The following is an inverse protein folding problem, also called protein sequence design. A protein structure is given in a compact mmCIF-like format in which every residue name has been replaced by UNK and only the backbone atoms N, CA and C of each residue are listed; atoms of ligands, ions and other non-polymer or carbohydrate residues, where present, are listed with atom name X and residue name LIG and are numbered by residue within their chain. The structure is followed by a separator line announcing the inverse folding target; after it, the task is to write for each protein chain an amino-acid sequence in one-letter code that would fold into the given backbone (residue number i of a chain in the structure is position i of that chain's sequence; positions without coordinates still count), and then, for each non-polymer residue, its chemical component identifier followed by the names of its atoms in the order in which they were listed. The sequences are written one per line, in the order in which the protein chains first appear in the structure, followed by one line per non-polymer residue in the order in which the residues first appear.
data_IF_127839089056
#
_entry.id   IF_127839089056
#
_cell.length_a   1.000
_cell.length_b   1.000
_cell.length_c   1.000
_cell.angle_alpha   90.00
_cell.angle_beta   90.00
_cell.angle_gamma   90.00
#
_symmetry.space_group_name_H-M   'P 1'
#
loop_
_entity.id
_entity.type
_entity.pdbx_description
1 polymer ?
#
# COMPACT_ATOMS: atom_id res chain seq x y z
N UNK A 1 22.57 -6.94 1.65
CA UNK A 1 21.95 -7.37 0.84
C UNK A 1 21.65 -5.51 0.52
N UNK A 2 21.59 -4.45 -0.53
CA UNK A 2 21.67 -3.32 -0.34
C UNK A 2 19.86 -2.92 -0.73
N UNK A 3 19.43 -2.56 0.20
CA UNK A 3 17.90 -2.36 0.53
C UNK A 3 17.65 -1.56 -1.12
N UNK A 4 17.41 -2.02 -2.04
CA UNK A 4 16.95 -1.45 -3.25
C UNK A 4 15.56 -0.43 -3.16
N UNK A 5 15.48 0.80 -2.55
CA UNK A 5 14.70 2.08 -1.92
C UNK A 5 13.97 1.85 -3.59
N UNK A 6 12.51 0.92 -3.41
CA UNK A 6 11.12 0.89 -4.44
C UNK A 6 10.50 2.40 -4.36
N UNK A 7 10.69 3.30 -5.73
CA UNK A 7 9.88 4.33 -5.98
C UNK A 7 8.59 3.95 -6.69
N UNK A 8 7.43 5.07 -6.31
CA UNK A 8 6.41 5.27 -6.88
C UNK A 8 5.78 6.11 -8.27
N UNK A 9 5.62 5.29 -8.59
CA UNK A 9 5.23 6.64 -10.03
C UNK A 9 3.79 6.59 -10.63
N UNK A 10 3.57 7.95 -11.26
CA UNK A 10 1.98 7.94 -12.00
C UNK A 10 2.68 7.99 -13.72
N UNK A 11 2.10 6.93 -14.18
CA UNK A 11 2.52 6.84 -16.14
C UNK A 11 1.31 7.86 -16.39
N UNK A 12 1.17 8.71 -16.99
CA UNK A 12 0.15 9.58 -18.05
C UNK A 12 -0.22 8.86 -19.71
N UNK A 13 -1.33 8.17 -19.26
CA UNK A 13 -2.27 7.57 -20.67
C UNK A 13 -2.81 8.85 -20.89
N UNK A 14 -2.82 9.25 -22.30
CA UNK A 14 -3.76 10.44 -23.15
C UNK A 14 -3.94 9.12 -24.10
N UNK A 15 -5.34 8.90 -23.99
CA UNK A 15 -5.67 7.88 -25.05
C UNK A 15 -6.10 8.37 -26.55
N UNK A 16 -5.45 10.23 -26.54
CA UNK A 16 -5.91 10.42 -28.19
C UNK A 16 -4.39 9.71 -28.82
N UNK A 17 -2.94 9.93 -28.21
CA UNK A 17 -1.78 9.05 -28.19
C UNK A 17 -1.93 7.80 -28.31
N UNK A 18 -2.10 7.11 -27.15
CA UNK A 18 -2.05 5.81 -26.75
C UNK A 18 -3.48 5.34 -26.33
N UNK A 19 -3.92 4.45 -27.22
CA UNK A 19 -5.06 3.52 -27.49
C UNK A 19 -5.33 2.25 -26.16
N UNK A 20 -4.85 3.69 -25.26
CA UNK A 20 -4.58 2.24 -23.50
C UNK A 20 -5.98 1.56 -22.90
N UNK A 21 -6.81 1.60 -24.09
CA UNK A 21 -8.09 0.97 -23.88
C UNK A 21 -8.17 -0.31 -24.78
N UNK A 22 -7.32 -0.34 -25.85
CA UNK A 22 -7.28 -1.20 -26.67
C UNK A 22 -5.79 -2.10 -26.61
N UNK A 23 -5.29 -1.55 -25.68
CA UNK A 23 -4.05 -1.87 -25.24
C UNK A 23 -4.50 -3.17 -23.62
N UNK A 24 -5.00 -2.56 -23.01
CA UNK A 24 -5.65 -3.09 -22.01
C UNK A 24 -6.73 -4.21 -22.08
N UNK A 25 -7.33 -4.24 -23.33
CA UNK A 25 -8.25 -5.18 -23.59
C UNK A 25 -7.71 -6.67 -24.72
N UNK A 26 -6.45 -6.16 -25.22
CA UNK A 26 -5.53 -6.99 -25.69
C UNK A 26 -4.59 -8.05 -24.85
N UNK A 27 -4.46 -9.60 -26.11
CA UNK A 27 -3.23 -10.08 -25.44
C UNK A 27 -2.19 -9.59 -25.02
N UNK A 28 -1.77 -8.55 -25.40
CA UNK A 28 -0.46 -7.69 -24.99
C UNK A 28 -0.32 -7.03 -24.05
N UNK A 29 -1.29 -6.95 -23.42
CA UNK A 29 -1.50 -6.19 -21.46
C UNK A 29 -0.75 -7.31 -20.78
N UNK A 30 -0.28 -8.36 -21.42
CA UNK A 30 0.36 -9.79 -20.41
C UNK A 30 2.02 -9.34 -20.78
N UNK A 31 2.30 -8.77 -22.07
CA UNK A 31 3.75 -8.09 -22.28
C UNK A 31 4.68 -7.49 -21.26
N UNK A 32 5.71 -7.49 -21.70
CA UNK A 32 6.98 -6.00 -21.32
C UNK A 32 6.67 -5.22 -22.62
N UNK A 33 6.17 -3.86 -21.93
CA UNK A 33 5.75 -2.82 -23.31
C UNK A 33 7.12 -1.76 -22.69
N UNK A 34 7.47 -1.02 -23.82
CA UNK A 34 8.09 -0.06 -23.74
C UNK A 34 7.03 0.93 -23.62
N UNK A 35 7.38 2.44 -22.82
CA UNK A 35 6.57 3.53 -22.33
C UNK A 35 7.69 4.70 -22.18
N UNK A 36 7.18 5.52 -22.50
CA UNK A 36 8.41 7.18 -22.65
C UNK A 36 7.93 7.67 -21.10
N UNK A 37 9.46 7.83 -20.77
CA UNK A 37 9.81 8.78 -19.53
C UNK A 37 10.19 9.62 -19.68
N UNK A 38 9.70 11.11 -18.84
CA UNK A 38 10.45 11.83 -18.72
C UNK A 38 12.11 12.02 -18.39
N UNK A 39 13.15 12.75 -19.70
CA UNK A 39 14.35 13.10 -19.29
C UNK A 39 14.70 13.13 -18.23
N UNK A 40 14.21 14.04 -17.07
CA UNK A 40 14.67 14.06 -15.50
C UNK A 40 13.93 13.21 -14.54
N UNK A 41 13.48 11.93 -15.03
CA UNK A 41 13.36 11.03 -13.88
C UNK A 41 13.68 9.56 -14.26
N UNK A 42 14.75 9.77 -15.62
CA UNK A 42 15.66 8.31 -15.85
C UNK A 42 16.70 8.20 -14.37
N UNK A 43 16.89 9.42 -13.68
CA UNK A 43 17.78 8.92 -12.53
C UNK A 43 17.57 8.16 -11.51
N UNK A 44 15.75 8.24 -11.28
CA UNK A 44 14.95 7.52 -10.44
C UNK A 44 14.75 6.63 -10.82
N UNK A 45 13.74 6.63 -12.04
CA UNK A 45 13.53 5.32 -12.03
C UNK A 45 14.60 4.24 -12.29
N UNK A 46 14.22 2.92 -11.70
CA UNK A 46 15.12 1.58 -11.51
C UNK A 46 13.92 0.13 -11.88
N UNK A 47 14.33 -1.02 -11.79
CA UNK A 47 14.08 -2.08 -12.02
C UNK A 47 13.39 -2.02 -10.50
N UNK A 48 11.77 -2.88 -10.41
CA UNK A 48 11.19 -3.22 -9.63
C UNK A 48 10.23 -1.83 -9.05
N UNK A 49 10.56 -0.43 -9.52
CA UNK A 49 9.58 0.33 -9.20
C UNK A 49 7.86 0.06 -9.74
N UNK A 50 7.37 0.60 -8.72
CA UNK A 50 5.97 -0.01 -9.08
C UNK A 50 5.08 1.11 -9.82
N UNK A 51 3.77 1.51 -10.07
CA UNK A 51 2.94 2.79 -10.66
C UNK A 51 1.49 2.66 -10.71
N UNK A 52 1.07 3.45 -11.11
CA UNK A 52 -0.15 3.74 -11.60
C UNK A 52 -0.49 4.18 -13.14
N UNK A 53 -1.10 3.52 -13.72
CA UNK A 53 -1.46 4.01 -14.92
C UNK A 53 -2.72 4.81 -14.80
N UNK A 54 -2.63 6.92 -15.21
CA UNK A 54 -3.21 7.48 -14.81
C UNK A 54 -4.08 8.05 -16.66
N UNK A 55 -5.12 7.39 -16.18
CA UNK A 55 -5.95 8.38 -17.88
C UNK A 55 -6.59 9.29 -17.77
N UNK A 56 -6.14 11.18 -18.29
CA UNK A 56 -6.58 11.83 -18.30
C UNK A 56 -7.97 12.16 -19.01
N UNK A 57 -8.76 13.56 -19.12
CA UNK A 57 -9.79 13.43 -19.89
C UNK A 57 -9.31 13.13 -21.52
N UNK A 58 -10.45 12.20 -21.71
CA UNK A 58 -10.55 11.93 -23.27
C UNK A 58 -11.39 12.74 -24.37
N UNK A 59 -9.64 13.12 -25.02
CA UNK A 59 -10.33 14.43 -25.90
C UNK A 59 -10.53 13.72 -27.23
N UNK A 60 -10.54 11.80 -27.45
CA UNK A 60 -10.74 11.49 -28.81
C UNK A 60 -11.83 11.69 -29.63
N UNK A 61 -12.37 11.76 -30.45
CA UNK A 61 -13.43 12.70 -31.39
C UNK A 61 -14.23 11.28 -31.63
N UNK A 62 -15.51 11.27 -32.07
CA UNK A 62 -16.50 10.06 -32.68
C UNK A 62 -15.66 9.30 -33.71
N UNK A 63 -15.15 9.83 -34.76
CA UNK A 63 -14.58 8.83 -35.49
C UNK A 63 -13.08 7.82 -34.77
N UNK A 64 -12.36 8.44 -34.33
CA UNK A 64 -11.35 7.99 -33.59
C UNK A 64 -12.03 6.73 -32.47
N UNK A 65 -13.47 7.02 -31.78
CA UNK A 65 -13.86 6.43 -31.07
C UNK A 65 -14.15 5.03 -31.64
N UNK A 66 -14.53 4.89 -32.94
CA UNK A 66 -14.94 3.91 -33.77
C UNK A 66 -16.68 3.84 -32.92
N UNK A 67 -17.45 4.17 -32.44
CA UNK A 67 -18.37 3.94 -31.53
C UNK A 67 -18.02 3.43 -30.14
N UNK A 68 -16.58 3.45 -29.56
CA UNK A 68 -16.51 3.18 -28.22
C UNK A 68 -16.88 4.45 -27.10
N UNK A 69 -16.97 3.98 -26.18
CA UNK A 69 -17.18 5.74 -24.82
C UNK A 69 -16.22 6.22 -24.99
N UNK A 70 -16.13 7.33 -24.08
CA UNK A 70 -14.59 8.17 -23.57
C UNK A 70 -14.36 7.57 -22.29
N UNK A 71 -12.45 7.10 -21.99
CA UNK A 71 -12.90 6.96 -20.74
C UNK A 71 -12.99 7.92 -19.96
N UNK A 72 -13.51 8.12 -18.31
CA UNK A 72 -13.17 8.84 -17.20
C UNK A 72 -11.99 9.28 -17.21
N UNK A 73 -11.45 10.19 -16.62
CA UNK A 73 -10.38 10.26 -15.66
C UNK A 73 -10.19 9.75 -14.32
N UNK A 74 -8.94 8.72 -14.46
CA UNK A 74 -8.72 7.54 -13.26
C UNK A 74 -7.69 6.93 -13.39
N UNK A 75 -7.44 6.27 -12.99
CA UNK A 75 -6.52 4.80 -12.39
C UNK A 75 -7.30 3.46 -13.04
N UNK A 76 -6.42 2.96 -14.35
CA UNK A 76 -6.44 2.26 -14.56
C UNK A 76 -5.95 0.42 -15.23
N UNK A 77 -5.06 0.86 -14.37
CA UNK A 77 -3.76 -0.12 -14.23
C UNK A 77 -2.39 0.14 -13.20
N UNK A 78 -1.97 -0.73 -12.97
CA UNK A 78 -1.05 -0.98 -12.04
C UNK A 78 0.37 -1.63 -12.71
N UNK A 79 1.38 -1.34 -12.38
CA UNK A 79 2.69 -1.57 -13.11
C UNK A 79 4.21 -1.74 -12.59
N UNK A 80 4.54 -2.86 -12.69
CA UNK A 80 6.38 -3.06 -12.32
C UNK A 80 7.07 -2.77 -13.75
N UNK A 81 7.91 -1.74 -13.58
CA UNK A 81 8.87 -1.30 -14.22
C UNK A 81 10.04 -2.38 -14.09
N UNK A 82 10.51 -3.05 -15.21
CA UNK A 82 10.88 -4.30 -15.02
C UNK A 82 12.57 -3.96 -16.24
N UNK A 83 12.56 -2.77 -16.69
CA UNK A 83 14.48 -2.59 -17.54
C UNK A 83 14.51 -1.44 -16.81
N UNK A 84 15.92 -0.98 -17.12
CA UNK A 84 16.25 0.46 -16.68
C UNK A 84 16.14 1.69 -17.84
N UNK A 85 16.16 2.82 -17.56
CA UNK A 85 15.83 3.41 -18.46
C UNK A 85 17.12 3.49 -19.69
N UNK A 86 16.31 3.27 -21.08
CA UNK A 86 17.40 3.27 -22.28
C UNK A 86 16.64 4.25 -22.97
N UNK A 87 17.90 4.86 -23.83
CA UNK A 87 17.62 5.78 -24.67
C UNK A 87 17.40 5.18 -26.11
N UNK A 88 16.37 5.21 -26.40
CA UNK A 88 15.71 4.09 -27.57
C UNK A 88 14.58 4.56 -28.59
N UNK A 89 14.51 3.92 -29.94
CA UNK A 89 13.32 3.55 -30.48
C UNK A 89 12.32 2.53 -30.03
N UNK A 90 11.18 2.72 -30.14
CA UNK A 90 10.20 1.77 -30.32
C UNK A 90 9.86 1.06 -31.24
N UNK A 91 9.96 0.09 -31.43
CA UNK A 91 9.57 -0.52 -32.77
C UNK A 91 7.99 -1.45 -32.75
N UNK A 92 7.86 -1.18 -31.37
CA UNK A 92 5.83 -1.58 -31.50
C UNK A 92 5.18 -0.52 -31.20
N UNK A 93 4.62 0.22 -32.27
CA UNK A 93 3.83 1.23 -31.93
C UNK A 93 2.00 0.79 -32.19
N UNK A 94 1.92 -0.61 -32.04
CA UNK A 94 0.83 -0.86 -32.44
C UNK A 94 -0.72 -0.03 -32.14
N UNK A 95 -0.67 0.85 -30.38
CA UNK A 95 -2.01 0.97 -29.93
C UNK A 95 -1.45 2.68 -29.91
N UNK A 96 -0.35 3.35 -30.40
CA UNK A 96 -0.21 4.49 -30.81
C UNK A 96 -0.78 5.16 -31.54
N UNK A 97 -1.39 6.35 -32.14
CA UNK A 97 -2.21 6.95 -32.84
C UNK A 97 -0.72 7.06 -34.11
N UNK A 98 -1.42 7.31 -35.11
CA UNK A 98 -0.04 7.70 -36.29
C UNK A 98 0.16 8.84 -36.70
N UNK A 99 -0.20 9.65 -35.76
CA UNK A 99 0.85 11.41 -35.72
C UNK A 99 1.60 10.94 -34.42
N UNK A 100 1.68 10.17 -33.54
CA UNK A 100 2.44 10.07 -32.45
C UNK A 100 3.55 9.15 -33.51
N UNK A 101 3.41 8.59 -33.79
CA UNK A 101 4.02 7.16 -35.09
C UNK A 101 5.58 8.09 -35.12
N UNK A 102 5.41 9.33 -36.07
CA UNK A 102 6.31 10.23 -36.60
C UNK A 102 7.27 10.83 -35.26
N UNK A 103 6.83 10.26 -34.11
CA UNK A 103 7.93 11.04 -32.73
C UNK A 103 8.46 9.29 -31.95
N UNK A 104 7.72 8.26 -32.12
CA UNK A 104 8.02 6.89 -32.27
C UNK A 104 9.55 6.52 -33.11
N UNK A 105 9.35 6.94 -34.28
CA UNK A 105 11.23 7.57 -34.76
C UNK A 105 12.14 7.56 -34.33
N UNK A 106 11.75 8.72 -33.59
CA UNK A 106 13.04 9.05 -32.67
C UNK A 106 13.26 8.74 -31.54
N UNK A 107 14.53 8.58 -31.15
CA UNK A 107 15.28 7.92 -29.83
C UNK A 107 14.80 8.76 -28.47
N UNK A 108 13.79 8.20 -27.58
CA UNK A 108 13.87 8.85 -26.18
C UNK A 108 13.71 8.11 -25.39
N UNK A 109 14.48 8.54 -23.99
CA UNK A 109 14.35 7.66 -22.79
C UNK A 109 12.43 6.99 -22.58
N UNK A 110 13.08 5.91 -22.80
CA UNK A 110 11.75 4.44 -22.39
C UNK A 110 12.14 4.05 -21.43
N UNK A 111 11.62 3.09 -20.80
CA UNK A 111 11.60 1.79 -19.89
C UNK A 111 10.66 0.70 -20.49
N UNK A 112 10.81 -0.41 -19.82
CA UNK A 112 9.94 -1.46 -19.93
C UNK A 112 9.34 -1.47 -18.74
N UNK A 113 7.80 -2.08 -18.93
CA UNK A 113 6.99 -1.97 -17.72
C UNK A 113 6.37 -3.20 -18.28
N UNK A 114 5.75 -4.07 -16.94
CA UNK A 114 4.49 -5.31 -17.27
C UNK A 114 3.15 -4.69 -16.70
N UNK A 115 2.62 -4.99 -16.80
CA UNK A 115 0.57 -4.51 -15.83
C UNK A 115 1.10 -5.88 -15.18
N UNK A 116 0.87 -5.49 -14.01
CA UNK A 116 0.73 -6.33 -12.41
C UNK A 116 -0.41 -6.38 -12.40
N UNK A 117 -1.95 -5.42 -12.32
CA UNK A 117 -3.42 -5.42 -12.66
C UNK A 117 -4.10 -4.60 -13.47
N UNK A 118 -4.74 -5.41 -14.27
CA UNK A 118 -5.64 -4.29 -14.99
C UNK A 118 -7.07 -4.21 -14.60
N UNK A 119 -7.14 -2.72 -14.69
CA UNK A 119 -7.95 -2.12 -13.66
C UNK A 119 -9.49 -1.72 -15.03
N UNK A 120 -9.16 -2.22 -16.48
CA UNK A 120 -10.10 -1.08 -17.57
C UNK A 120 -11.86 -1.50 -16.92
N UNK A 121 -11.88 -3.29 -16.80
CA UNK A 121 -13.38 -3.07 -16.02
C UNK A 121 -13.76 -2.79 -14.79
N UNK A 122 -12.72 -1.77 -14.07
CA UNK A 122 -13.03 -1.51 -12.55
C UNK A 122 -12.13 -0.03 -12.33
N UNK A 123 -12.19 0.88 -13.38
CA UNK A 123 -10.89 1.53 -12.88
C UNK A 123 -11.60 3.04 -11.53
N UNK A 124 -10.53 3.75 -11.02
CA UNK A 124 -10.71 4.21 -9.85
C UNK A 124 -10.90 5.36 -10.42
N UNK A 125 -12.36 5.55 -10.46
CA UNK A 125 -12.89 7.08 -11.25
C UNK A 125 -12.62 8.36 -10.04
N UNK A 126 -11.61 9.23 -10.67
CA UNK A 126 -11.31 11.02 -9.39
C UNK A 126 -12.59 11.30 -8.98
N UNK A 127 -13.82 11.51 -10.40
CA UNK A 127 -14.86 12.18 -10.07
C UNK A 127 -16.12 11.23 -8.92
N UNK A 128 -15.64 10.15 -8.92
CA UNK A 128 -17.14 9.12 -8.17
C UNK A 128 -16.68 8.61 -7.10
N UNK A 129 -14.83 8.84 -6.54
CA UNK A 129 -14.36 8.56 -5.11
C UNK A 129 -13.93 10.11 -4.53
N UNK A 130 -14.58 10.08 -3.45
CA UNK A 130 -14.10 11.54 -2.52
C UNK A 130 -13.29 10.53 -1.72
N UNK A 131 -11.70 10.78 -1.81
CA UNK A 131 -10.54 10.02 -1.01
C UNK A 131 -9.74 11.45 -0.77
N UNK A 132 -9.34 11.83 0.65
CA UNK A 132 -8.85 12.74 0.97
C UNK A 132 -7.24 11.85 0.58
N UNK A 133 -6.66 10.80 0.88
CA UNK A 133 -5.31 10.27 0.64
C UNK A 133 -5.02 10.68 -0.83
N UNK A 134 -6.02 9.89 -1.99
CA UNK A 134 -5.48 10.42 -3.27
C UNK A 134 -5.59 11.99 -3.61
N UNK A 135 -6.34 12.75 -2.68
CA UNK A 135 -6.36 14.48 -3.27
C UNK A 135 -5.09 14.74 -3.04
N UNK A 136 -4.03 14.20 -1.77
CA UNK A 136 -2.88 15.22 -1.59
C UNK A 136 -2.02 14.94 -2.62
N UNK A 137 -2.03 13.94 -3.89
CA UNK A 137 -1.29 13.78 -4.82
C UNK A 137 -1.81 14.65 -6.18
N UNK A 138 -1.23 15.79 -6.09
CA UNK A 138 -2.11 16.94 -6.59
C UNK A 138 -2.25 16.65 -8.36
N UNK A 139 -0.57 15.55 -8.87
CA UNK A 139 -0.41 15.32 -10.04
C UNK A 139 -1.50 13.91 -10.74
N UNK A 140 -1.74 13.26 -9.74
CA UNK A 140 -2.40 12.28 -10.41
C UNK A 140 -3.76 12.38 -10.50
N UNK A 141 -4.55 13.12 -9.51
CA UNK A 141 -5.78 13.89 -9.50
C UNK A 141 -6.01 14.78 -10.79
N UNK A 142 -5.51 16.20 -10.06
CA UNK A 142 -5.43 17.30 -11.38
C UNK A 142 -4.71 16.40 -12.86
N UNK A 143 -3.97 16.24 -12.47
CA UNK A 143 -3.39 15.44 -13.90
C UNK A 143 -2.25 17.05 -14.13
N UNK A 144 -1.51 16.07 -15.37
CA UNK A 144 -0.46 17.00 -15.37
C UNK A 144 0.12 17.01 -16.99
N UNK A 145 1.05 17.40 -18.06
CA UNK A 145 1.54 17.28 -19.06
C UNK A 145 2.18 16.74 -19.09
N UNK A 146 3.05 15.42 -18.56
CA UNK A 146 3.89 14.82 -18.68
C UNK A 146 3.70 13.12 -18.98
N UNK A 147 4.72 12.64 -19.20
CA UNK A 147 4.49 11.04 -19.11
C UNK A 147 4.52 10.53 -17.58
N UNK A 148 5.93 10.87 -17.38
CA UNK A 148 5.86 9.90 -15.84
C UNK A 148 5.98 11.26 -15.04
N UNK A 149 5.56 10.64 -13.30
CA UNK A 149 5.36 11.81 -12.37
C UNK A 149 5.57 10.93 -10.77
N UNK A 150 7.01 11.42 -9.96
CA UNK A 150 7.04 10.57 -8.86
C UNK A 150 5.72 10.92 -7.93
N UNK A 151 4.94 9.70 -7.78
CA UNK A 151 3.46 9.17 -6.91
C UNK A 151 3.56 9.31 -5.62
N UNK A 152 3.27 9.71 -4.93
CA UNK A 152 3.22 10.10 -3.21
C UNK A 152 3.24 8.36 -2.90
N UNK A 153 4.26 8.06 -1.99
CA UNK A 153 3.82 6.83 -1.36
C UNK A 153 2.50 6.35 -1.32
N UNK A 154 2.34 7.13 0.09
CA UNK A 154 0.40 6.81 0.32
C UNK A 154 -0.79 6.69 -0.18
N UNK A 155 -0.55 7.29 -1.72
CA UNK A 155 -1.36 7.81 -2.58
C UNK A 155 -1.67 6.49 -3.14
N UNK A 156 0.03 5.69 -3.88
CA UNK A 156 -0.12 4.38 -4.37
C UNK A 156 -1.10 2.66 -3.49
N UNK A 157 -0.83 3.54 -2.61
CA UNK A 157 -1.01 1.82 -1.33
C UNK A 157 -2.73 2.34 -1.08
N UNK A 158 -2.94 3.72 -1.10
CA UNK A 158 -4.57 4.23 -1.27
C UNK A 158 -5.41 3.49 -2.58
N UNK A 159 -4.51 3.46 -3.68
CA UNK A 159 -5.21 2.95 -4.81
C UNK A 159 -5.44 1.71 -4.70
N UNK A 160 -4.39 0.84 -4.27
CA UNK A 160 -4.57 -0.70 -4.27
C UNK A 160 -5.53 -1.09 -2.69
N UNK A 161 -6.05 0.20 -2.04
CA UNK A 161 -6.49 -0.75 -1.21
C UNK A 161 -8.39 -0.30 -1.54
N UNK A 162 -8.79 1.13 -2.35
CA UNK A 162 -9.74 1.35 -3.33
C UNK A 162 -10.08 0.03 -4.10
N UNK A 163 -9.01 -0.90 -4.79
CA UNK A 163 -9.17 -1.85 -6.04
C UNK A 163 -9.46 -2.93 -5.30
N UNK A 164 -8.90 -3.20 -3.73
CA UNK A 164 -9.59 -4.46 -3.26
C UNK A 164 -11.03 -4.21 -2.38
N UNK A 165 -10.95 -3.39 -2.23
CA UNK A 165 -12.77 -3.07 -1.19
C UNK A 165 -13.79 -3.11 -2.04
N UNK A 166 -13.64 -3.16 -3.88
CA UNK A 166 -14.31 -2.81 -4.70
C UNK A 166 -14.79 -4.30 -5.84
N UNK A 167 -14.29 -5.54 -4.73
CA UNK A 167 -14.52 -6.92 -5.45
C UNK A 167 -13.76 -7.32 -6.49
N UNK A 168 -12.99 -6.41 -7.48
CA UNK A 168 -11.82 -7.04 -7.83
C UNK A 168 -10.50 -7.22 -7.28
N UNK A 169 -10.67 -8.56 -6.46
CA UNK A 169 -9.65 -9.14 -5.48
C UNK A 169 -8.42 -9.58 -6.16
N UNK A 170 -7.32 -8.84 -5.49
CA UNK A 170 -6.19 -9.48 -6.11
C UNK A 170 -5.19 -9.77 -5.06
N UNK A 171 -4.15 -10.81 -5.08
CA UNK A 171 -2.85 -10.92 -4.18
C UNK A 171 -2.25 -10.18 -3.42
N UNK A 172 -2.07 -9.05 -2.47
CA UNK A 172 -1.00 -8.15 -2.27
C UNK A 172 0.63 -8.37 -2.59
N UNK A 173 0.61 -9.94 -2.44
CA UNK A 173 1.88 -10.44 -2.75
C UNK A 173 2.65 -10.59 -4.04
N UNK A 174 1.65 -9.98 -4.75
CA UNK A 174 2.08 -9.92 -6.34
C UNK A 174 2.23 -8.32 -6.64
N UNK A 175 1.93 -7.57 -5.68
CA UNK A 175 2.11 -6.24 -5.85
C UNK A 175 3.11 -5.17 -5.05
N UNK A 176 3.18 -6.28 -3.79
CA UNK A 176 4.54 -5.52 -2.96
C UNK A 176 5.27 -6.61 -2.25
N UNK A 177 6.61 -6.50 -2.17
CA UNK A 177 7.51 -6.87 -1.58
C UNK A 177 7.35 -6.77 -0.08
N UNK A 178 8.18 -7.88 0.96
CA UNK A 178 7.63 -7.63 2.21
C UNK A 178 8.36 -6.71 2.84
N UNK A 179 9.94 -6.42 1.76
CA UNK A 179 10.82 -5.59 2.37
C UNK A 179 10.86 -4.27 2.33
N UNK A 180 10.26 -3.51 1.27
CA UNK A 180 9.61 -2.59 0.60
C UNK A 180 9.18 -1.22 1.37
N UNK A 181 8.45 -2.09 2.58
CA UNK A 181 7.69 -1.07 3.20
C UNK A 181 8.39 -0.52 4.26
N UNK A 182 9.56 0.45 3.92
CA UNK A 182 9.76 1.70 5.04
C UNK A 182 8.99 3.05 4.86
N UNK A 183 8.00 2.62 6.23
CA UNK A 183 7.71 3.68 6.82
C UNK A 183 8.76 4.62 7.65
N UNK A 184 9.07 5.75 7.06
CA UNK A 184 9.20 6.66 7.80
C UNK A 184 9.00 7.25 9.03
N UNK A 185 9.34 7.52 9.91
CA UNK A 185 8.89 7.66 11.57
C UNK A 185 7.83 8.79 11.45
N UNK A 186 7.12 8.97 10.85
CA UNK A 186 5.94 10.17 11.40
C UNK A 186 4.98 9.39 10.96
N UNK A 187 3.91 10.09 12.49
CA UNK A 187 2.73 9.97 12.74
C UNK A 187 1.33 9.75 11.93
N UNK A 188 1.57 10.61 10.53
CA UNK A 188 0.98 10.65 9.45
C UNK A 188 0.94 8.38 8.96
N UNK A 189 1.78 7.79 8.93
CA UNK A 189 2.54 7.11 8.58
C UNK A 189 1.65 5.57 9.48
N UNK A 190 0.95 5.56 10.50
CA UNK A 190 0.44 4.62 11.11
C UNK A 190 -1.44 5.04 10.97
N UNK A 191 -1.53 6.31 11.17
CA UNK A 191 -3.38 6.64 10.54
C UNK A 191 -3.47 6.15 9.29
N UNK A 192 -2.54 6.30 8.44
CA UNK A 192 -2.86 5.68 6.66
C UNK A 192 -3.10 4.52 7.37
N UNK A 193 -2.20 3.22 7.69
CA UNK A 193 -2.55 1.72 7.91
C UNK A 193 -3.71 1.38 9.13
N UNK A 194 -4.02 2.39 10.24
CA UNK A 194 -5.17 1.82 10.90
C UNK A 194 -6.35 2.84 9.59
N UNK A 195 -6.77 3.06 9.01
CA UNK A 195 -7.76 3.17 8.06
C UNK A 195 -8.06 2.30 7.06
N UNK A 196 -6.41 1.62 6.09
CA UNK A 196 -6.29 0.92 5.82
C UNK A 196 -7.32 -0.66 5.96
N UNK A 197 -6.59 -0.91 7.82
CA UNK A 197 -7.41 -2.62 7.98
C UNK A 197 -8.38 -2.16 8.77
N UNK A 198 -9.07 -1.04 8.60
CA UNK A 198 -10.35 -0.90 9.60
C UNK A 198 -11.79 -1.76 8.18
N UNK A 199 -11.27 -1.65 7.36
CA UNK A 199 -11.97 -1.98 6.09
C UNK A 199 -11.65 -3.04 5.12
N UNK A 200 -10.81 -4.34 5.47
CA UNK A 200 -10.24 -5.29 5.13
C UNK A 200 -11.20 -6.44 5.37
N UNK A 201 -11.76 -7.41 3.88
CA UNK A 201 -12.79 -8.71 4.33
C UNK A 201 -12.13 -9.91 5.14
N UNK A 202 -12.72 -10.35 5.87
CA UNK A 202 -12.13 -11.59 7.10
C UNK A 202 -11.18 -12.48 6.25
N UNK A 203 -12.53 -12.68 5.30
CA UNK A 203 -11.45 -14.36 4.68
C UNK A 203 -10.03 -14.64 4.49
N UNK A 204 -9.30 -13.20 4.69
CA UNK A 204 -7.69 -12.80 4.69
C UNK A 204 -7.21 -12.61 5.76
N UNK A 205 -7.89 -13.34 7.20
CA UNK A 205 -7.37 -13.02 8.55
C UNK A 205 -6.17 -13.50 8.97
N UNK A 206 -5.92 -15.09 8.65
CA UNK A 206 -4.48 -15.78 9.31
C UNK A 206 -3.50 -15.51 8.75
N UNK A 207 -3.35 -15.18 6.82
CA UNK A 207 -2.16 -14.31 6.37
C UNK A 207 -1.94 -12.90 7.15
N UNK A 208 -2.65 -12.30 7.04
CA UNK A 208 -2.81 -10.53 8.06
C UNK A 208 -1.97 -11.40 9.44
N UNK A 209 -2.34 -11.92 9.84
CA UNK A 209 -2.05 -11.95 11.69
C UNK A 209 -0.53 -11.92 11.27
N UNK A 210 0.51 -13.06 10.69
CA UNK A 210 1.72 -13.56 10.21
C UNK A 210 2.62 -11.94 10.20
N UNK A 211 1.73 -11.24 9.31
CA UNK A 211 2.23 -9.76 9.28
C UNK A 211 2.71 -8.92 10.26
N UNK A 212 1.51 -8.76 11.05
CA UNK A 212 1.15 -8.11 12.37
C UNK A 212 2.55 -8.52 13.57
N UNK A 213 2.46 -9.48 13.59
CA UNK A 213 3.03 -10.65 14.55
C UNK A 213 4.77 -9.96 14.39
N UNK A 214 5.28 -9.75 13.17
CA UNK A 214 6.55 -10.05 12.67
C UNK A 214 6.87 -9.01 11.66
N UNK A 215 5.89 -8.31 11.18
CA UNK A 215 6.21 -7.26 10.26
C UNK A 215 6.98 -5.78 11.05
N UNK A 216 7.18 -4.63 9.98
CA UNK A 216 7.49 -3.36 10.59
C UNK A 216 6.23 -2.60 11.66
N UNK A 217 5.17 -3.05 11.35
CA UNK A 217 4.16 -2.25 12.20
C UNK A 217 3.92 -3.16 13.72
N UNK A 218 4.74 -4.19 13.97
CA UNK A 218 5.40 -4.59 15.21
C UNK A 218 5.93 -4.00 15.94
N UNK A 219 7.22 -3.75 15.03
CA UNK A 219 8.17 -3.38 15.79
C UNK A 219 8.16 -1.82 15.63
N UNK A 220 7.67 -0.52 15.29
CA UNK A 220 7.27 0.65 15.64
C UNK A 220 6.04 0.61 16.60
N UNK A 221 5.29 -0.01 16.70
CA UNK A 221 4.52 -0.23 18.00
C UNK A 221 5.25 -0.62 18.99
N UNK A 222 6.05 -1.49 19.01
CA UNK A 222 7.33 -1.89 19.88
C UNK A 222 7.97 -0.72 20.17
N UNK A 223 8.88 0.43 19.66
CA UNK A 223 9.29 1.50 19.71
C UNK A 223 8.23 2.53 20.41
N UNK A 224 7.05 3.15 19.97
CA UNK A 224 6.64 3.67 20.17
C UNK A 224 5.77 2.93 21.60
N UNK A 225 5.88 1.85 22.15
CA UNK A 225 5.57 1.63 23.43
C UNK A 225 6.71 1.75 24.55
N UNK A 226 8.22 1.98 24.14
CA UNK A 226 9.27 2.24 24.65
C UNK A 226 10.06 1.11 24.65
N UNK A 227 9.85 0.13 23.93
CA UNK A 227 10.02 -1.03 24.25
C UNK A 227 9.53 -2.05 25.49
N UNK A 228 8.61 -1.35 25.95
CA UNK A 228 8.15 -1.95 27.29
C UNK A 228 7.09 -2.99 27.38
N UNK A 229 6.86 -3.86 28.40
CA UNK A 229 5.93 -4.58 28.92
C UNK A 229 4.76 -3.75 29.44
N UNK A 230 3.84 -3.85 28.82
CA UNK A 230 2.40 -3.03 29.37
C UNK A 230 1.73 -4.02 30.53
N UNK A 231 1.74 -5.56 30.66
CA UNK A 231 1.03 -5.57 31.58
C UNK A 231 2.16 -5.53 33.11
N UNK A 232 3.83 -5.65 33.05
CA UNK A 232 4.72 -5.59 34.28
C UNK A 232 4.48 -3.86 34.34
N UNK A 233 4.16 -3.07 33.32
CA UNK A 233 4.41 -1.64 33.98
C UNK A 233 3.05 -1.49 34.58
N UNK A 234 1.82 -1.46 33.91
CA UNK A 234 0.29 -1.83 35.02
C UNK A 234 0.80 -2.52 36.19
N UNK A 235 1.52 -3.52 36.38
CA UNK A 235 1.66 -3.70 38.22
C UNK A 235 2.67 -3.26 38.74
N UNK A 236 3.37 -2.01 38.34
CA UNK A 236 4.48 -1.67 38.70
C UNK A 236 5.62 -2.32 39.11
N UNK A 237 5.75 -3.43 38.00
CA UNK A 237 7.07 -3.89 38.17
C UNK A 237 7.34 -3.96 36.97
N UNK A 238 9.62 -4.24 36.57
CA UNK A 238 10.15 -3.61 35.85
C UNK A 238 9.95 -3.92 34.49
N UNK A 239 9.21 -2.91 33.58
CA UNK A 239 9.05 -3.21 32.35
C UNK A 239 9.99 -3.65 31.01
N UNK A 240 10.85 -3.69 31.56
CA UNK A 240 12.40 -3.69 30.48
C UNK A 240 12.92 -5.47 30.80
N UNK A 241 12.73 -5.96 29.83
CA UNK A 241 13.47 -7.56 29.76
C UNK A 241 15.05 -7.06 29.57
N UNK A 242 15.35 -8.17 28.85
CA UNK A 242 16.57 -8.24 28.46
C UNK A 242 17.44 -7.03 27.17
N UNK A 243 18.36 -6.72 26.84
CA UNK A 243 18.71 -6.04 26.11
C UNK A 243 19.29 -6.53 24.67
N UNK A 244 18.90 -6.75 23.10
CA UNK A 244 19.24 -7.34 22.30
C UNK A 244 20.35 -6.77 21.86
N UNK A 245 21.02 -7.25 20.93
CA UNK A 245 22.56 -6.90 20.32
C UNK A 245 22.51 -5.12 19.93
N UNK A 246 21.45 -4.51 19.04
CA UNK A 246 20.86 -3.34 18.77
C UNK A 246 20.96 -2.48 20.10
N UNK A 247 21.01 -3.04 21.32
CA UNK A 247 20.45 -2.13 22.59
C UNK A 247 18.99 -2.05 22.96
N UNK A 248 18.29 -2.42 22.05
CA UNK A 248 16.87 -2.17 22.45
C UNK A 248 16.43 -3.67 23.28
N UNK A 249 15.34 -3.32 24.61
CA UNK A 249 15.19 -4.14 25.11
C UNK A 249 14.11 -4.79 24.07
N UNK A 250 13.93 -6.43 24.61
CA UNK A 250 13.42 -7.60 23.92
C UNK A 250 11.67 -7.07 24.15
N UNK A 251 10.97 -7.42 23.40
CA UNK A 251 9.61 -6.94 23.50
C UNK A 251 8.65 -8.04 22.47
N UNK A 252 7.59 -8.83 22.68
CA UNK A 252 6.73 -9.55 21.89
C UNK A 252 5.22 -8.95 21.44
N UNK A 253 4.48 -8.55 20.34
CA UNK A 253 2.96 -7.92 20.32
C UNK A 253 2.38 -9.26 19.95
N UNK A 254 1.41 -9.03 20.70
CA UNK A 254 -0.10 -9.67 21.00
C UNK A 254 -1.06 -9.29 20.54
N UNK A 255 -2.24 -10.21 20.31
CA UNK A 255 -3.40 -9.21 19.95
C UNK A 255 -4.25 -9.59 21.25
N UNK A 256 -5.42 -8.35 21.47
CA UNK A 256 -6.16 -8.22 22.62
C UNK A 256 -7.00 -9.32 22.30
N UNK A 257 -7.75 -9.21 21.17
CA UNK A 257 -9.23 -9.94 20.92
C UNK A 257 -8.35 -11.24 19.60
N UNK A 258 -8.40 -12.52 19.80
CA UNK A 258 -8.18 -13.22 19.28
C UNK A 258 -8.77 -13.36 17.50
N UNK A 259 -7.54 -13.06 16.93
CA UNK A 259 -8.29 -12.64 15.01
C UNK A 259 -9.14 -13.57 14.91
N UNK A 260 -9.32 -14.57 15.43
CA UNK A 260 -10.22 -15.99 15.12
C UNK A 260 -11.72 -15.61 15.44
N UNK A 261 -12.31 -14.86 16.41
CA UNK A 261 -13.76 -13.74 16.72
C UNK A 261 -13.47 -13.32 15.94
N UNK A 262 -15.05 -13.09 14.90
CA UNK A 262 -15.11 -12.84 13.27
C UNK A 262 -15.90 -11.17 13.66
N UNK A 263 -16.50 -11.37 14.74
CA UNK A 263 -17.55 -10.13 14.91
C UNK A 263 -16.47 -8.76 15.41
N UNK A 264 -15.56 -8.97 16.76
CA UNK A 264 -15.15 -7.99 17.33
C UNK A 264 -13.75 -7.59 17.38
N UNK A 265 -12.84 -9.04 16.16
CA UNK A 265 -11.12 -8.20 16.20
C UNK A 265 -10.98 -7.00 14.82
N UNK A 266 -10.72 -5.97 15.11
CA UNK A 266 -10.53 -5.15 14.49
C UNK A 266 -8.83 -5.28 14.61
N UNK A 267 -8.47 -5.27 12.94
CA UNK A 267 -6.76 -5.35 12.68
C UNK A 267 -6.14 -3.91 13.34
N UNK A 268 -6.89 -2.88 13.64
CA UNK A 268 -6.31 -1.75 13.92
C UNK A 268 -4.55 -2.00 15.65
N UNK A 269 -4.17 -1.35 14.97
CA UNK A 269 -3.23 -0.99 16.61
C UNK A 269 -4.37 -0.88 17.88
N UNK A 270 -5.06 -0.79 17.75
CA UNK A 270 -5.99 -0.74 18.95
C UNK A 270 -6.18 -1.96 19.45
N UNK A 271 -6.16 -2.96 18.71
CA UNK A 271 -6.30 -4.38 19.03
C UNK A 271 -5.07 -5.31 19.49
N UNK A 272 -3.60 -4.72 19.79
CA UNK A 272 -2.34 -4.94 20.01
C UNK A 272 -2.02 -4.60 21.29
N UNK A 273 -0.87 -5.73 22.02
CA UNK A 273 -0.45 -5.09 23.48
C UNK A 273 0.81 -5.53 23.37
N UNK A 274 1.72 -4.69 23.90
CA UNK A 274 3.07 -5.06 23.90
C UNK A 274 3.90 -5.79 25.14
N UNK A 275 4.25 -6.87 25.27
CA UNK A 275 4.80 -7.98 26.40
C UNK A 275 6.02 -8.35 26.38
N UNK A 276 6.10 -8.63 27.12
CA UNK A 276 7.32 -9.44 27.31
C UNK A 276 7.09 -10.86 26.97
N UNK A 277 8.56 -11.53 26.90
CA UNK A 277 7.83 -13.26 26.90
C UNK A 277 7.41 -13.83 27.78
N UNK A 278 7.28 -13.13 28.78
CA UNK A 278 6.32 -14.24 30.03
C UNK A 278 5.35 -13.99 30.01
N UNK A 279 5.02 -12.93 29.68
CA UNK A 279 3.34 -12.49 29.77
C UNK A 279 2.87 -12.82 28.57
N UNK A 280 3.34 -12.50 27.49
CA UNK A 280 3.38 -12.80 25.88
C UNK A 280 2.85 -14.56 25.90
N UNK A 281 3.25 -15.37 26.80
CA UNK A 281 3.24 -16.76 26.83
C UNK A 281 1.84 -17.00 27.38
N UNK A 282 2.06 -16.37 28.61
CA UNK A 282 0.72 -16.37 29.72
C UNK A 282 -0.69 -16.20 28.86
N UNK A 283 -0.62 -15.11 28.27
CA UNK A 283 -1.80 -14.49 27.48
C UNK A 283 -2.07 -15.66 26.07
N UNK A 284 -1.08 -16.74 25.85
CA UNK A 284 -1.67 -17.86 25.33
C UNK A 284 -2.39 -18.94 26.15
N UNK A 285 -1.52 -19.38 27.34
CA UNK A 285 -1.33 -20.28 27.90
C UNK A 285 -1.69 -20.35 29.61
N UNK A 286 -1.83 -19.24 29.48
CA UNK A 286 -2.12 -19.05 31.66
C UNK A 286 -3.24 -18.62 31.64
N UNK A 287 -3.58 -18.81 32.94
CA UNK A 287 -5.20 -18.21 33.55
C UNK A 287 -5.53 -17.39 33.29
N UNK A 288 -5.98 -16.65 32.09
CA UNK A 288 -5.98 -15.38 31.44
C UNK A 288 -7.91 -15.16 30.80
N UNK A 289 -8.36 -13.95 31.37
CA UNK A 289 -9.64 -14.08 31.03
C UNK A 289 -9.82 -12.22 30.75
N UNK A 290 -10.45 -11.87 29.99
CA UNK A 290 -10.70 -10.69 29.27
C UNK A 290 -12.09 -9.99 29.71
N UNK A 291 -12.06 -9.29 30.77
CA UNK A 291 -13.33 -8.94 31.92
C UNK A 291 -14.19 -7.79 30.99
N UNK A 292 -12.99 -6.94 30.44
CA UNK A 292 -13.84 -5.76 29.89
C UNK A 292 -12.95 -5.59 28.69
N UNK A 293 -13.16 -4.96 27.04
CA UNK A 293 -12.52 -3.98 26.04
C UNK A 293 -13.00 -3.23 25.37
N UNK A 294 -12.84 -2.19 25.74
CA UNK A 294 -13.63 -0.62 24.90
C UNK A 294 -12.35 0.07 24.01
N UNK A 295 -12.61 1.18 23.54
CA UNK A 295 -11.50 2.16 22.90
C UNK A 295 -10.76 2.66 23.99
N UNK A 296 -10.91 2.54 25.04
CA UNK A 296 -10.20 3.78 26.11
C UNK A 296 -9.23 2.40 26.99
N UNK A 297 -9.49 1.08 27.16
CA UNK A 297 -9.35 0.07 27.75
C UNK A 297 -9.34 -1.39 28.07
N UNK A 298 -8.63 -2.06 28.45
CA UNK A 298 -8.58 -3.13 28.62
C UNK A 298 -8.23 -3.65 29.41
N UNK A 299 -9.32 -4.63 30.56
CA UNK A 299 -9.16 -5.24 31.85
C UNK A 299 -9.37 -6.42 31.48
N UNK A 300 -8.15 -7.14 32.09
CA UNK A 300 -7.42 -8.74 32.58
C UNK A 300 -7.70 -9.20 34.12
N UNK A 301 -8.14 -9.97 34.11
CA UNK A 301 -8.06 -11.38 35.32
C UNK A 301 -6.76 -12.30 35.09
N UNK A 302 -5.55 -12.01 35.39
CA UNK A 302 -4.41 -12.61 35.28
C UNK A 302 -4.52 -13.46 36.24
N UNK A 303 -4.40 -14.72 36.95
CA UNK A 303 -4.14 -15.63 37.91
C UNK A 303 -4.63 -14.87 39.09
N UNK A 304 -5.84 -14.51 39.15
CA UNK A 304 -6.69 -14.13 39.91
C UNK A 304 -6.66 -12.60 40.23
N UNK A 305 -5.64 -11.98 39.93
CA UNK A 305 -5.09 -10.44 39.40
C UNK A 305 -6.25 -9.76 39.06
N UNK A 306 -6.67 -8.26 39.18
CA UNK A 306 -7.31 -7.49 38.42
C UNK A 306 -6.42 -6.93 37.76
N UNK A 307 -5.99 -6.61 36.28
CA UNK A 307 -5.20 -5.37 35.88
C UNK A 307 -6.02 -5.04 34.80
N UNK A 308 -5.83 -3.34 34.80
CA UNK A 308 -6.32 -2.58 33.24
C UNK A 308 -4.66 -1.79 32.68
N UNK A 309 -5.51 -2.36 31.75
CA UNK A 309 -4.25 -1.37 30.90
C UNK A 309 -4.74 -0.14 29.87
N UNK A 310 -4.45 0.79 29.75
CA UNK A 310 -4.92 1.36 28.96
C UNK A 310 -4.46 1.58 27.62
N UNK A 311 -5.63 1.58 26.77
CA UNK A 311 -5.44 1.88 24.95
C UNK A 311 -4.44 3.01 24.80
N UNK A 312 -3.75 2.73 23.74
CA UNK A 312 -2.87 3.85 23.13
C UNK A 312 -4.01 4.39 22.59
N UNK A 313 -4.19 5.77 22.77
CA UNK A 313 -4.97 6.85 22.24
C UNK A 313 -3.93 7.35 20.97
N UNK A 314 -4.03 7.70 19.73
CA UNK A 314 -2.98 8.48 19.04
C UNK A 314 -3.49 9.82 19.21
N UNK A 315 -3.42 10.65 19.88
CA UNK A 315 -3.62 12.15 19.80
C UNK A 315 -3.69 13.13 19.22
N UNK A 316 -4.39 13.66 18.51
CA UNK A 316 -4.31 14.59 17.07
C UNK A 316 -3.70 16.37 17.68
N UNK A 317 -3.03 15.96 17.80
CA UNK A 317 -2.11 17.61 17.90
C UNK A 317 -2.01 17.96 16.30
#
# INVERSE_FOLDING_TARGET
MENTKINYWTFFANPKQWYIDDFLNSDKCNDEVYYKIRPCDRKNIDIGDKGLIRVGIDHRTKKSLRGKEKLKPGIYAIIEVVSKPEYIKDSDLEFYDGDYENSGDKEMWRIKFKIIKNLIDSPIIFNEIENEVLSRDKYLVKGFQASTMPLIKESFYEAINIINSTKNRFSYEEVINDDDYDFGCSKSSIEGLNEIYKNVDIKKKERLVKIVERGSIANKFKAYMGYKCQICDALNENPHTFKKKDGKYYVEVHHIIPVSYEEESKLSVDNLICLCPNHHRQMHYGNVEILSNNDLYTEYKIDGNMIKIEKVKFEID
#
